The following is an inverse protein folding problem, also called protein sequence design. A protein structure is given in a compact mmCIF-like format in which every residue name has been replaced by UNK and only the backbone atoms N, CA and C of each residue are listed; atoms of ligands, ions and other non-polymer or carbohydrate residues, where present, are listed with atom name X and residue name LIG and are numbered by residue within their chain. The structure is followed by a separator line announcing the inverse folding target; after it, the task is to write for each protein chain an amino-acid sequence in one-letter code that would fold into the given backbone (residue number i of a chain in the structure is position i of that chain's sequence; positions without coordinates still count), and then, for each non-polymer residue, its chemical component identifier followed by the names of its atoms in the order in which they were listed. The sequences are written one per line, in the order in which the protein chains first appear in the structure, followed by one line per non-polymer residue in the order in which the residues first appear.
data_IF_656001017336
#
_entry.id   IF_656001017336
#
_cell.length_a   1.000
_cell.length_b   1.000
_cell.length_c   1.000
_cell.angle_alpha   90.00
_cell.angle_beta   90.00
_cell.angle_gamma   90.00
#
_symmetry.space_group_name_H-M   'P 1'
#
loop_
_entity.id
_entity.type
_entity.pdbx_description
1 polymer ?
#
# COMPACT_ATOMS: atom_id res chain seq x y z
N UNK A 1 2.00 -21.12 -14.19
CA UNK A 1 1.80 -20.34 -13.19
C UNK A 1 0.14 -19.68 -12.88
N UNK A 2 -0.33 -19.63 -11.57
CA UNK A 2 -1.61 -19.51 -11.41
C UNK A 2 -1.53 -17.77 -11.63
N UNK A 3 -2.75 -17.65 -12.22
CA UNK A 3 -2.73 -16.16 -12.83
C UNK A 3 -2.47 -14.95 -11.84
N UNK A 4 -3.39 -15.63 -10.64
CA UNK A 4 -3.64 -14.56 -9.60
C UNK A 4 -2.10 -14.33 -8.39
N UNK A 5 -1.51 -15.26 -8.49
CA UNK A 5 0.26 -14.98 -8.05
C UNK A 5 0.96 -14.13 -9.26
N UNK A 6 0.94 -14.46 -10.03
CA UNK A 6 1.19 -13.66 -10.87
C UNK A 6 1.15 -11.86 -10.94
N UNK A 7 -0.10 -11.63 -10.94
CA UNK A 7 -1.31 -10.32 -10.90
C UNK A 7 -0.64 -9.62 -9.54
N UNK A 8 -0.82 -10.49 -8.02
CA UNK A 8 -0.09 -9.61 -6.76
C UNK A 8 0.81 -9.73 -6.79
N UNK A 9 1.86 -10.25 -7.42
CA UNK A 9 3.55 -10.21 -7.46
C UNK A 9 3.30 -8.59 -8.10
N UNK A 10 2.69 -8.38 -9.47
CA UNK A 10 3.30 -7.16 -10.24
C UNK A 10 2.21 -6.40 -9.44
N UNK A 11 1.56 -6.57 -8.84
CA UNK A 11 0.60 -5.40 -7.88
C UNK A 11 1.58 -4.80 -6.95
N UNK A 12 2.61 -5.15 -6.28
CA UNK A 12 3.10 -5.54 -5.11
C UNK A 12 4.43 -4.38 -5.51
N UNK A 13 4.52 -5.04 -7.15
CA UNK A 13 6.01 -4.28 -7.61
C UNK A 13 5.61 -3.15 -7.90
N UNK A 14 4.57 -2.87 -8.51
CA UNK A 14 3.99 -1.50 -8.75
C UNK A 14 3.58 -0.73 -7.79
N UNK A 15 3.19 -0.67 -6.29
CA UNK A 15 3.02 -0.61 -5.17
C UNK A 15 4.51 -0.40 -4.54
N UNK A 16 5.48 -1.06 -4.71
CA UNK A 16 6.59 -0.41 -4.40
C UNK A 16 7.50 0.61 -5.47
N UNK A 17 7.43 0.78 -6.29
CA UNK A 17 7.66 1.77 -7.41
C UNK A 17 6.98 3.07 -7.16
N UNK A 18 5.58 2.89 -6.49
CA UNK A 18 4.56 4.22 -6.66
C UNK A 18 5.34 5.11 -5.85
N UNK A 19 5.32 3.79 -4.45
CA UNK A 19 5.41 4.14 -3.12
C UNK A 19 7.13 5.10 -2.88
N UNK A 20 8.53 3.97 -3.48
CA UNK A 20 9.26 4.70 -3.66
C UNK A 20 9.28 6.08 -4.67
N UNK A 21 8.74 6.24 -5.70
CA UNK A 21 8.74 7.53 -6.60
C UNK A 21 8.50 8.59 -5.75
N UNK A 22 6.94 8.18 -5.15
CA UNK A 22 6.52 9.49 -4.08
C UNK A 22 7.25 10.17 -2.66
N UNK A 23 8.29 9.10 -2.47
CA UNK A 23 9.63 9.56 -1.53
C UNK A 23 10.55 10.39 -2.11
N UNK A 24 10.49 10.12 -3.34
CA UNK A 24 11.68 10.66 -3.75
C UNK A 24 10.90 12.49 -4.35
N UNK A 25 9.96 11.91 -4.78
CA UNK A 25 9.17 13.32 -5.46
C UNK A 25 8.74 14.47 -3.88
N UNK A 26 8.89 14.17 -3.35
CA UNK A 26 8.64 14.29 -1.84
C UNK A 26 9.94 15.03 -1.34
N UNK A 27 11.41 14.28 -1.28
CA UNK A 27 12.63 14.76 -0.97
C UNK A 27 12.31 14.43 0.42
N UNK A 28 11.82 13.62 0.87
CA UNK A 28 11.67 13.42 2.43
C UNK A 28 11.80 11.55 3.09
N UNK A 29 13.02 12.06 3.91
CA UNK A 29 13.53 10.71 4.23
C UNK A 29 12.95 10.41 6.00
N UNK A 30 11.50 9.44 5.63
CA UNK A 30 10.69 9.59 7.12
C UNK A 30 11.44 8.98 7.77
N UNK A 31 12.56 8.36 7.56
CA UNK A 31 13.42 7.42 8.39
C UNK A 31 14.44 8.51 9.86
N UNK A 32 14.63 9.66 9.04
CA UNK A 32 15.88 10.59 9.22
C UNK A 32 14.86 11.45 10.35
N UNK A 33 14.99 11.54 12.07
CA UNK A 33 15.11 12.48 12.91
C UNK A 33 15.42 13.51 13.07
N UNK A 34 15.38 14.27 13.06
CA UNK A 34 15.68 15.17 12.81
C UNK A 34 14.89 16.77 14.26
N UNK A 35 14.37 16.10 14.94
CA UNK A 35 13.56 16.99 15.63
C UNK A 35 12.37 17.30 15.61
N UNK A 36 11.33 18.59 15.91
CA UNK A 36 10.22 19.05 15.43
C UNK A 36 10.51 19.22 13.90
N UNK A 37 11.52 19.85 13.15
CA UNK A 37 11.52 20.11 11.96
C UNK A 37 11.39 19.00 11.24
N UNK A 38 11.26 17.71 11.69
CA UNK A 38 10.77 16.42 10.47
C UNK A 38 9.33 16.81 10.48
N UNK A 39 8.27 17.07 11.15
CA UNK A 39 6.64 17.36 11.11
C UNK A 39 6.57 18.20 9.86
N UNK A 40 7.26 18.37 8.82
CA UNK A 40 6.60 19.48 7.38
C UNK A 40 5.61 18.33 7.08
N UNK A 41 4.92 19.40 5.99
CA UNK A 41 3.94 18.86 5.49
C UNK A 41 4.16 18.32 4.05
N UNK A 42 5.09 17.76 3.76
CA UNK A 42 5.57 16.86 2.96
C UNK A 42 5.51 15.59 3.70
N UNK A 43 6.23 15.76 4.32
CA UNK A 43 6.44 14.36 5.69
C UNK A 43 4.89 13.86 5.68
N UNK A 44 3.89 14.60 6.12
CA UNK A 44 2.35 14.60 6.48
C UNK A 44 1.72 13.64 5.16
N UNK A 45 2.06 14.18 3.59
CA UNK A 45 2.00 13.80 2.73
C UNK A 45 2.43 12.36 2.38
N UNK A 46 3.96 12.54 2.57
CA UNK A 46 4.61 10.68 2.73
C UNK A 46 4.18 9.53 3.89
N UNK A 47 3.70 9.96 4.75
CA UNK A 47 3.00 8.83 5.81
C UNK A 47 1.66 8.94 5.42
N UNK A 48 0.83 9.53 4.74
CA UNK A 48 -0.61 9.33 4.91
C UNK A 48 -0.97 9.26 3.13
N UNK A 49 -1.01 10.60 2.51
CA UNK A 49 -0.99 9.90 1.23
C UNK A 49 -0.40 9.18 0.24
N UNK A 50 1.01 9.30 0.08
CA UNK A 50 1.50 8.29 -0.41
C UNK A 50 1.32 7.08 -0.56
N UNK A 51 1.00 6.23 0.71
CA UNK A 51 0.39 4.70 1.10
C UNK A 51 -0.62 4.98 0.78
N UNK A 52 -1.71 5.71 1.09
CA UNK A 52 -2.84 5.20 0.34
C UNK A 52 -3.06 5.04 -0.64
N UNK A 53 -2.14 5.89 -1.75
CA UNK A 53 -2.19 5.96 -3.41
C UNK A 53 -2.01 4.33 -3.72
N UNK A 54 -0.69 4.34 -2.92
CA UNK A 54 -0.08 2.98 -2.98
C UNK A 54 -1.09 1.74 -3.02
N UNK A 55 -2.13 2.28 -1.85
CA UNK A 55 -2.96 1.06 -1.59
C UNK A 55 -4.13 1.03 -2.15
N UNK A 56 -4.97 1.94 -3.05
CA UNK A 56 -5.94 2.18 -3.78
C UNK A 56 -4.91 1.19 -4.67
N UNK A 57 -3.85 1.65 -5.97
CA UNK A 57 -3.27 1.06 -6.67
C UNK A 57 -3.14 -0.40 -7.06
N UNK A 58 -2.78 -0.90 -5.68
CA UNK A 58 -2.70 -2.35 -5.38
C UNK A 58 -3.57 -2.78 -5.29
N UNK A 59 -4.76 -2.85 -4.72
CA UNK A 59 -6.37 -2.90 -4.58
C UNK A 59 -6.70 -3.19 -6.21
N UNK A 60 -6.61 -1.93 -6.38
CA UNK A 60 -7.36 -1.51 -8.33
C UNK A 60 -6.82 -2.87 -9.01
N UNK A 61 -5.16 -3.15 -9.14
CA UNK A 61 -4.76 -4.44 -9.63
C UNK A 61 -5.46 -5.46 -9.16
N UNK A 62 -5.42 -6.12 -7.84
CA UNK A 62 -5.55 -7.36 -7.50
C UNK A 62 -7.15 -7.80 -7.46
N UNK A 63 -7.58 -6.96 -7.15
CA UNK A 63 -8.91 -6.86 -6.82
C UNK A 63 -9.23 -7.77 -5.23
N UNK A 64 -10.31 -8.28 -5.53
CA UNK A 64 -10.67 -8.98 -3.86
C UNK A 64 -9.16 -9.81 -3.09
N UNK A 65 -9.14 -8.97 -1.72
CA UNK A 65 -8.15 -9.41 -0.88
C UNK A 65 -6.86 -8.09 -1.34
N UNK A 66 -7.00 -7.56 -2.13
CA UNK A 66 -6.06 -6.27 -2.14
C UNK A 66 -5.80 -5.56 -0.93
N UNK A 67 -6.79 -5.10 -0.16
CA UNK A 67 -6.52 -5.21 1.00
C UNK A 67 -4.86 -5.30 1.78
N UNK A 68 -5.58 -6.79 2.08
CA UNK A 68 -4.11 -7.65 2.46
C UNK A 68 -2.64 -6.94 1.78
N UNK A 69 -2.50 -7.10 0.40
CA UNK A 69 -1.47 -6.92 -0.04
C UNK A 69 -1.34 -5.40 -0.13
N UNK A 70 -1.89 -4.66 -0.31
CA UNK A 70 -1.77 -3.05 -0.18
C UNK A 70 -0.73 -2.90 0.84
N UNK A 71 -0.78 -3.41 2.19
CA UNK A 71 0.43 -3.40 3.33
C UNK A 71 1.55 -3.74 3.14
N UNK A 72 1.91 -4.70 2.09
CA UNK A 72 3.45 -4.98 1.78
C UNK A 72 4.46 -4.15 1.10
N UNK A 73 3.35 -3.58 0.05
CA UNK A 73 4.59 -2.65 -0.76
C UNK A 73 5.51 -1.49 0.16
N UNK A 74 4.55 -1.02 1.33
CA UNK A 74 4.61 0.34 2.25
C UNK A 74 5.92 -0.37 3.00
N UNK A 75 5.66 -1.75 3.69
CA UNK A 75 6.16 -2.29 4.14
C UNK A 75 7.79 -2.43 3.95
N UNK A 76 7.28 -2.96 2.75
CA UNK A 76 8.93 -3.41 2.10
C UNK A 76 9.89 -2.47 1.53
N UNK A 77 9.43 -1.22 0.91
CA UNK A 77 10.11 -0.07 0.99
C UNK A 77 10.71 0.66 2.03
N UNK A 78 9.82 0.87 3.55
CA UNK A 78 10.30 1.21 4.32
C UNK A 78 11.58 0.22 5.27
N UNK A 79 11.59 -0.53 5.30
CA UNK A 79 12.28 -1.58 5.52
C UNK A 79 13.70 -1.77 4.67
N UNK A 80 13.26 -1.52 3.32
CA UNK A 80 14.34 -1.84 2.41
C UNK A 80 15.78 -0.33 2.90
N UNK A 81 14.52 0.79 2.67
CA UNK A 81 15.31 2.48 3.04
C UNK A 81 15.90 2.76 4.43
N UNK A 82 15.15 1.50 5.42
CA UNK A 82 15.80 1.66 6.98
C UNK A 82 17.31 0.69 7.20
N UNK A 83 17.75 -0.30 6.26
CA UNK A 83 18.71 -1.44 5.70
C UNK A 83 19.55 -0.53 5.12
N UNK A 84 18.96 0.27 4.28
CA UNK A 84 20.05 1.53 3.27
C UNK A 84 20.67 2.61 3.85
N UNK A 85 19.60 3.37 4.70
CA UNK A 85 20.56 4.26 5.42
C UNK A 85 21.27 4.07 6.61
N UNK A 86 20.79 2.53 7.39
CA UNK A 86 21.62 2.22 8.92
C UNK A 86 23.32 1.61 8.17
N UNK A 87 23.14 0.63 6.50
CA UNK A 87 24.44 0.11 6.37
C UNK A 87 25.11 1.15 5.22
N UNK A 88 24.79 1.84 4.90
CA UNK A 88 25.31 2.57 3.49
C UNK A 88 25.78 4.29 4.11
N UNK A 89 24.82 4.40 4.32
CA UNK A 89 24.63 6.07 4.56
C UNK A 89 25.18 6.59 6.11
N UNK A 90 25.34 5.71 6.87
CA UNK A 90 25.20 5.82 8.27
C UNK A 90 26.88 5.12 8.60
N UNK A 91 28.06 5.19 8.14
CA UNK A 91 28.99 4.48 8.21
C UNK A 91 29.75 4.48 9.94
N UNK A 92 29.39 5.57 10.62
CA UNK A 92 29.79 5.46 12.22
C UNK A 92 29.33 4.12 12.85
N UNK A 93 30.72 3.43 13.26
CA UNK A 93 30.95 2.55 13.31
C UNK A 93 30.61 1.91 14.84
N UNK A 94 30.64 3.20 15.66
CA UNK A 94 30.74 3.27 17.29
C UNK A 94 29.54 3.60 17.80
N UNK A 95 28.18 3.40 17.27
CA UNK A 95 27.25 3.67 17.91
C UNK A 95 25.79 3.06 18.13
N UNK A 96 25.18 1.67 18.67
CA UNK A 96 24.44 1.21 18.41
C UNK A 96 23.35 1.26 17.10
N UNK A 97 22.96 0.69 16.62
CA UNK A 97 21.44 0.67 15.42
C UNK A 97 20.75 1.59 16.10
N UNK A 98 19.81 1.00 17.20
CA UNK A 98 18.86 1.42 17.99
C UNK A 98 19.03 2.66 18.30
N UNK A 99 20.01 3.67 18.55
CA UNK A 99 20.30 5.02 19.03
C UNK A 99 20.26 5.76 17.80
N UNK A 100 20.92 5.58 16.88
CA UNK A 100 21.17 6.07 15.44
C UNK A 100 19.96 6.14 14.78
N UNK A 101 18.81 5.48 14.33
CA UNK A 101 18.04 5.41 14.18
C UNK A 101 16.88 5.02 14.85
N UNK A 102 15.72 6.14 15.71
CA UNK A 102 15.55 5.50 16.78
C UNK A 102 14.01 5.15 16.41
N UNK A 103 14.31 3.94 16.80
CA UNK A 103 13.18 2.72 16.72
C UNK A 103 12.03 2.68 16.83
N UNK A 104 11.79 3.57 18.30
CA UNK A 104 11.09 4.41 18.79
C UNK A 104 10.00 5.28 18.20
N UNK A 105 10.39 5.81 17.38
CA UNK A 105 10.03 7.15 16.51
C UNK A 105 9.67 6.37 15.03
N UNK A 106 10.42 5.37 14.45
CA UNK A 106 10.74 4.28 12.88
C UNK A 106 9.42 3.89 13.13
N UNK A 107 8.90 2.79 14.37
CA UNK A 107 8.23 1.96 14.48
C UNK A 107 6.44 2.40 14.49
N UNK A 108 6.21 3.21 15.36
CA UNK A 108 5.51 4.49 15.04
C UNK A 108 4.95 4.85 13.41
N UNK A 109 6.19 5.42 12.53
CA UNK A 109 5.78 5.64 11.03
C UNK A 109 5.63 4.61 10.82
N UNK A 110 5.96 3.61 10.69
CA UNK A 110 5.50 2.18 9.75
C UNK A 110 4.35 2.06 9.89
N UNK A 111 4.08 2.14 11.18
CA UNK A 111 2.27 1.35 11.14
C UNK A 111 1.47 2.79 10.77
N UNK A 112 1.39 3.85 10.78
CA UNK A 112 1.15 4.81 10.29
C UNK A 112 0.68 4.55 8.70
N UNK A 113 2.25 4.47 8.03
CA UNK A 113 2.38 4.07 6.74
C UNK A 113 1.55 3.06 6.19
N UNK A 114 1.62 1.68 7.15
CA UNK A 114 1.10 0.40 6.52
C UNK A 114 -0.72 0.76 7.03
N UNK A 115 -1.05 1.17 7.44
CA UNK A 115 -2.77 1.22 8.11
C UNK A 115 -3.05 2.52 7.51
N UNK A 116 -2.27 3.54 6.53
CA UNK A 116 -2.72 4.50 5.44
C UNK A 116 -3.02 3.72 3.96
N UNK A 117 -1.87 2.80 3.96
CA UNK A 117 -2.42 1.94 2.48
C UNK A 117 -3.55 0.89 2.62
N UNK A 118 -3.08 0.19 4.33
CA UNK A 118 -4.95 -0.59 4.34
C UNK A 118 -6.16 0.27 4.20
N UNK A 119 -6.30 1.22 4.29
CA UNK A 119 -7.37 2.52 4.24
C UNK A 119 -7.85 2.50 2.68
N UNK A 120 -6.24 2.81 1.96
CA UNK A 120 -6.25 3.01 0.52
C UNK A 120 -6.54 1.71 -0.29
N UNK A 121 -6.15 0.41 0.33
CA UNK A 121 -6.66 -0.94 -0.17
C UNK A 121 -8.06 -0.95 0.10
N UNK A 122 -8.49 -0.64 0.95
CA UNK A 122 -10.25 -1.03 1.45
C UNK A 122 -11.10 0.37 0.28
N UNK A 123 -10.97 1.12 0.34
CA UNK A 123 -11.03 1.81 -0.77
C UNK A 123 -11.38 1.47 -2.47
N UNK A 124 -10.13 1.21 -2.46
CA UNK A 124 -9.53 0.51 -3.48
C UNK A 124 -10.33 -0.68 -4.39
N UNK A 125 -10.68 -1.18 -3.26
CA UNK A 125 -11.65 -2.98 -3.62
C UNK A 125 -13.39 -2.83 -3.19
N UNK A 126 -13.65 -1.59 -2.58
CA UNK A 126 -14.45 -0.72 -3.03
C UNK A 126 -15.44 -0.34 -3.75
N UNK A 127 -13.77 0.58 -4.88
CA UNK A 127 -14.72 1.00 -5.44
C UNK A 127 -14.38 -0.01 -6.82
N UNK A 128 -13.55 -1.12 -6.98
CA UNK A 128 -13.42 -1.85 -8.01
C UNK A 128 -15.28 -2.50 -7.79
N UNK A 129 -15.92 -2.38 -6.80
CA UNK A 129 -17.22 -3.02 -6.88
C UNK A 129 -16.93 -4.50 -6.56
N UNK A 130 -16.03 -4.83 -6.03
CA UNK A 130 -15.62 -6.10 -5.40
C UNK A 130 -16.83 -7.04 -4.68
N UNK A 131 -17.13 -6.18 -3.64
CA UNK A 131 -18.80 -6.09 -2.75
C UNK A 131 -20.02 -6.42 -4.01
N UNK A 132 -19.77 -5.92 -5.03
CA UNK A 132 -21.34 -6.03 -5.55
C UNK A 132 -21.54 -7.39 -5.61
N UNK A 133 -22.86 -8.02 -4.94
CA UNK A 133 -23.54 -9.10 -5.33
C UNK A 133 -23.71 -8.89 -6.89
N UNK A 134 -23.94 -10.22 -7.25
CA UNK A 134 -24.78 -9.95 -8.61
C UNK A 134 -26.24 -10.08 -8.56
N UNK A 135 -26.44 -9.26 -9.04
CA UNK A 135 -27.53 -8.94 -8.59
C UNK A 135 -28.85 -9.73 -9.23
N UNK A 136 -29.92 -10.49 -8.60
CA UNK A 136 -30.91 -11.59 -9.18
C UNK A 136 -31.56 -11.33 -9.84
N UNK A 137 -31.48 -9.79 -10.86
CA UNK A 137 -32.74 -9.30 -11.50
C UNK A 137 -32.03 -10.15 -13.00
N UNK A 138 -30.99 -10.79 -13.30
CA UNK A 138 -30.76 -11.19 -14.72
C UNK A 138 -31.22 -13.22 -14.45
N UNK A 139 -31.48 -13.31 -13.32
CA UNK A 139 -32.22 -14.55 -13.32
C UNK A 139 -33.67 -14.76 -13.06
N UNK A 140 -34.58 -13.68 -12.85
CA UNK A 140 -35.64 -13.46 -13.38
C UNK A 140 -36.27 -13.12 -15.06
N UNK A 141 -34.90 -12.27 -15.52
CA UNK A 141 -35.39 -12.43 -17.22
C UNK A 141 -34.75 -13.14 -17.50
N UNK A 142 -33.80 -14.67 -17.42
CA UNK A 142 -33.65 -15.83 -17.83
C UNK A 142 -34.78 -16.62 -17.57
N UNK A 143 -35.61 -16.80 -16.76
CA UNK A 143 -36.69 -17.84 -16.40
C UNK A 143 -37.74 -17.28 -16.92
N UNK A 144 -37.96 -16.04 -17.15
CA UNK A 144 -39.20 -15.68 -18.12
C UNK A 144 -39.17 -15.58 -19.39
N UNK A 145 -38.11 -15.54 -20.07
CA UNK A 145 -37.62 -15.75 -21.50
C UNK A 145 -37.40 -17.17 -22.36
N UNK A 146 -37.60 -17.95 -20.53
CA UNK A 146 -37.66 -19.80 -21.31
C UNK A 146 -39.06 -19.83 -21.33
N UNK A 147 -39.87 -19.57 -19.97
CA UNK A 147 -41.64 -19.71 -20.42
C UNK A 147 -42.60 -19.18 -21.72
N UNK A 148 -41.50 -18.15 -22.36
CA UNK A 148 -42.23 -17.22 -23.67
C UNK A 148 -42.23 -18.43 -24.80
N UNK A 149 -41.05 -19.28 -25.42
CA UNK A 149 -41.13 -20.51 -26.23
C UNK A 149 -41.33 -21.89 -25.96
N UNK A 150 -42.19 -22.23 -25.06
CA UNK A 150 -42.72 -23.13 -25.02
C UNK A 150 -44.10 -23.88 -25.13
N UNK A 151 -44.99 -22.17 -25.58
CA UNK A 151 -46.39 -22.65 -26.19
C UNK A 151 -46.75 -21.89 -27.65
#
# INVERSE_FOLDING_TARGET
MNSRYVKGFIAVLVGMAINYLGDKALGVNIEIFTGISTFTFAWMLDIFLVPFIVGLAVSWIFGLGGKWLACLPPLFVRCISFVHLTYFDNSSTDTDLFFQVPLAYWGPCLILVVEAANFGGIIGEVWKGVYRRPSTENEEISMTATTKITT
#
